data_IF_935301383389
#
_entry.id   IF_935301383389
#
_cell.length_a   1.000
_cell.length_b   1.000
_cell.length_c   1.000
_cell.angle_alpha   90.00
_cell.angle_beta   90.00
_cell.angle_gamma   90.00
#
_symmetry.space_group_name_H-M   'P 1'
#
loop_
_entity.id
_entity.type
_entity.pdbx_description
1 polymer ?
#
# COMPACT_ATOMS: atom_id res chain seq x y z
N UNK A 1 -11.30 -12.23 -7.25
CA UNK A 1 -10.45 -11.79 -8.44
C UNK A 1 -9.84 -9.84 -7.49
N UNK A 2 -8.46 -10.09 -8.41
CA UNK A 2 -8.40 -8.80 -7.78
C UNK A 2 -7.69 -7.72 -9.06
N UNK A 3 -8.36 -7.15 -9.43
CA UNK A 3 -7.93 -5.69 -10.20
C UNK A 3 -6.42 -4.97 -9.85
N UNK A 4 -5.59 -4.72 -10.59
CA UNK A 4 -4.25 -3.47 -10.62
C UNK A 4 -4.53 -2.40 -11.20
N UNK A 5 -4.48 -1.00 -11.13
CA UNK A 5 -3.91 0.12 -11.46
C UNK A 5 -3.15 0.41 -11.36
N UNK A 6 -1.94 0.53 -12.26
CA UNK A 6 -0.54 0.92 -12.14
C UNK A 6 -0.95 2.46 -12.81
N UNK A 7 -0.58 3.73 -12.01
CA UNK A 7 -0.89 5.00 -12.26
C UNK A 7 0.49 5.87 -12.19
N UNK A 8 1.71 5.02 -11.84
CA UNK A 8 3.17 5.04 -11.77
C UNK A 8 3.49 5.87 -12.87
N UNK A 9 4.62 6.70 -12.71
CA UNK A 9 5.41 7.62 -13.60
C UNK A 9 6.55 8.44 -13.51
N UNK A 10 7.28 7.90 -14.30
CA UNK A 10 8.47 8.81 -14.13
C UNK A 10 9.79 7.28 -13.82
N UNK A 11 10.55 7.62 -13.45
CA UNK A 11 12.15 6.93 -12.99
C UNK A 11 12.86 7.23 -12.12
N UNK A 12 13.23 6.03 -10.86
CA UNK A 12 14.31 6.76 -9.91
C UNK A 12 15.46 5.67 -9.56
N UNK A 13 16.53 5.93 -9.10
CA UNK A 13 17.30 5.29 -8.57
C UNK A 13 17.52 4.69 -7.36
N UNK A 14 16.98 3.63 -6.43
CA UNK A 14 16.92 2.80 -5.85
C UNK A 14 17.47 1.71 -5.76
N UNK A 15 17.94 0.83 -4.35
CA UNK A 15 18.57 -0.44 -3.93
C UNK A 15 17.27 -1.31 -4.36
N UNK A 16 17.79 -2.50 -5.89
CA UNK A 16 16.38 -3.16 -5.92
C UNK A 16 16.31 -4.10 -4.76
N UNK A 17 17.17 -4.66 -4.22
CA UNK A 17 16.63 -5.55 -2.87
C UNK A 17 15.33 -5.09 -2.13
N UNK A 18 15.91 -3.53 -1.42
CA UNK A 18 14.88 -2.97 -0.43
C UNK A 18 13.97 -2.64 -1.24
N UNK A 19 13.68 -2.10 -2.70
CA UNK A 19 12.68 -1.45 -2.97
C UNK A 19 11.67 -2.87 -3.50
N UNK A 20 12.06 -3.92 -4.05
CA UNK A 20 11.05 -5.10 -4.02
C UNK A 20 11.03 -5.95 -3.52
N UNK A 21 11.68 -5.77 -1.64
CA UNK A 21 11.42 -5.81 -0.95
C UNK A 21 9.86 -5.39 -0.30
N UNK A 22 10.25 -3.68 -0.36
CA UNK A 22 9.28 -2.55 0.48
C UNK A 22 8.07 -2.69 -0.32
N UNK A 23 7.85 -2.70 -2.03
CA UNK A 23 7.04 -2.77 -2.15
C UNK A 23 6.31 -4.30 -2.70
N UNK A 24 6.85 -5.51 -2.51
CA UNK A 24 6.05 -6.55 -2.16
C UNK A 24 5.20 -6.23 -0.62
N UNK A 25 5.95 -6.02 0.23
CA UNK A 25 5.14 -5.94 1.41
C UNK A 25 3.70 -4.93 1.05
N UNK A 26 3.80 -4.00 0.55
CA UNK A 26 2.54 -3.19 0.36
C UNK A 26 1.29 -3.72 -0.63
N UNK A 27 2.25 -4.31 -0.96
CA UNK A 27 1.34 -5.27 -2.33
C UNK A 27 0.56 -6.48 -1.84
N UNK A 28 1.63 -7.03 -0.75
CA UNK A 28 0.86 -8.30 -0.06
C UNK A 28 0.08 -7.70 1.36
N UNK A 29 0.21 -6.56 1.69
CA UNK A 29 -0.89 -6.14 2.69
C UNK A 29 -2.34 -5.53 1.91
N UNK A 30 -1.84 -4.75 0.53
CA UNK A 30 -2.87 -4.46 -0.35
C UNK A 30 -3.82 -5.38 -0.27
N UNK A 31 -3.38 -6.71 -0.95
CA UNK A 31 -4.11 -7.98 -1.37
C UNK A 31 -4.84 -8.70 -0.02
N UNK A 32 -4.11 -9.10 1.10
CA UNK A 32 -4.42 -9.60 2.60
C UNK A 32 -5.56 -8.80 2.83
N UNK A 33 -5.84 -7.35 2.78
CA UNK A 33 -6.88 -6.70 3.26
C UNK A 33 -7.69 -6.08 2.16
N UNK A 34 -8.22 -7.22 1.17
CA UNK A 34 -9.07 -6.40 0.31
C UNK A 34 -10.21 -7.45 -0.17
N UNK A 35 -11.24 -7.08 -0.44
CA UNK A 35 -12.48 -8.12 -0.47
C UNK A 35 -12.21 -8.49 -1.78
N UNK A 36 -13.05 -9.46 -2.41
CA UNK A 36 -12.76 -10.33 -3.64
C UNK A 36 -13.45 -9.17 -4.87
N UNK A 37 -13.20 -8.65 -5.55
CA UNK A 37 -12.94 -7.96 -7.26
C UNK A 37 -12.64 -6.44 -6.52
N UNK A 38 -11.57 -6.34 -5.29
CA UNK A 38 -11.22 -5.06 -5.26
C UNK A 38 -10.65 -4.78 -6.45
N UNK A 39 -10.30 -3.37 -5.76
CA UNK A 39 -9.38 -2.52 -6.84
C UNK A 39 -8.15 -1.70 -6.38
N UNK A 40 -6.85 -2.33 -6.40
CA UNK A 40 -5.86 -1.91 -6.21
C UNK A 40 -5.08 -0.72 -6.66
N UNK A 41 -4.85 0.36 -6.30
CA UNK A 41 -4.59 1.37 -7.32
C UNK A 41 -2.69 1.73 -6.53
N UNK A 42 -2.20 2.08 -7.65
CA UNK A 42 -0.50 1.99 -7.40
C UNK A 42 -0.10 3.43 -8.05
N UNK A 43 0.05 4.50 -7.20
CA UNK A 43 0.43 6.04 -7.82
C UNK A 43 1.73 6.23 -7.20
N UNK A 44 2.17 7.72 -8.05
CA UNK A 44 3.38 8.40 -8.03
C UNK A 44 2.89 9.36 -7.88
N UNK A 45 3.60 10.00 -6.86
CA UNK A 45 3.94 11.50 -6.62
C UNK A 45 5.59 12.01 -6.87
N UNK A 46 5.87 13.33 -7.56
CA UNK A 46 7.02 13.84 -7.22
C UNK A 46 6.97 14.92 -6.61
N UNK A 47 7.88 15.46 -5.46
CA UNK A 47 7.42 16.74 -5.42
C UNK A 47 8.98 16.89 -4.30
N UNK A 48 9.61 18.24 -4.76
CA UNK A 48 10.65 18.53 -3.67
C UNK A 48 11.85 17.58 -3.43
N UNK A 49 11.86 16.75 -5.17
CA UNK A 49 13.15 15.93 -5.01
C UNK A 49 12.88 14.24 -4.66
N UNK A 50 11.72 14.15 -3.80
CA UNK A 50 10.92 13.30 -3.08
C UNK A 50 10.17 12.38 -4.56
N UNK A 51 10.60 11.34 -4.57
CA UNK A 51 9.76 10.42 -5.54
C UNK A 51 8.88 9.77 -4.10
N UNK A 52 7.42 9.55 -4.42
CA UNK A 52 6.57 8.99 -3.35
C UNK A 52 6.16 7.70 -4.12
N UNK A 53 5.67 6.75 -4.16
CA UNK A 53 4.93 5.86 -4.27
C UNK A 53 3.92 5.19 -2.83
N UNK A 54 2.58 5.44 -3.40
CA UNK A 54 1.16 5.19 -2.87
C UNK A 54 0.55 4.02 -3.36
N UNK A 55 0.11 2.86 -2.27
CA UNK A 55 -0.30 1.65 -2.69
C UNK A 55 -1.72 1.98 -1.98
N UNK A 56 -2.63 1.78 -2.53
CA UNK A 56 -4.08 2.15 -1.98
C UNK A 56 -5.06 0.56 -2.28
N UNK A 57 -5.94 0.22 -1.29
CA UNK A 57 -7.06 -0.53 -1.64
C UNK A 57 -8.22 -0.23 -0.81
N UNK A 58 -9.13 -0.94 -1.38
CA UNK A 58 -10.79 -0.82 -0.87
C UNK A 58 -10.55 -1.32 0.67
N UNK A 59 -11.43 -0.55 1.74
CA UNK A 59 -11.13 -1.04 3.06
C UNK A 59 -11.05 0.34 3.99
N UNK A 60 -11.43 -0.72 5.32
CA UNK A 60 -11.69 0.56 6.50
C UNK A 60 -9.90 0.32 7.04
N UNK A 61 -9.73 1.65 7.86
CA UNK A 61 -8.36 1.68 8.19
C UNK A 61 -8.35 0.71 9.95
N UNK A 62 -7.48 -0.75 9.32
CA UNK A 62 -7.03 -1.22 10.97
C UNK A 62 -7.05 -0.32 11.93
N UNK A 63 -8.04 0.10 13.03
CA UNK A 63 -7.69 0.74 14.01
C UNK A 63 -6.04 1.00 14.63
N UNK A 64 -5.28 0.26 14.29
CA UNK A 64 -3.65 -0.04 14.60
C UNK A 64 -3.14 -0.05 13.50
N UNK A 65 -3.48 0.76 12.49
CA UNK A 65 -2.50 1.19 11.29
C UNK A 65 -1.17 1.21 11.37
N UNK A 66 -0.66 2.39 12.70
CA UNK A 66 0.63 2.05 13.17
C UNK A 66 1.35 0.97 13.31
N UNK A 67 0.44 0.05 13.84
CA UNK A 67 0.52 -1.27 14.45
C UNK A 67 1.36 -2.42 13.15
N UNK A 68 1.12 -2.03 12.08
CA UNK A 68 0.52 -2.71 10.43
C UNK A 68 2.20 -2.64 10.22
N UNK A 69 2.97 -1.25 10.52
CA UNK A 69 4.25 -1.12 10.26
C UNK A 69 5.29 -1.70 11.65
N UNK A 70 4.89 -1.89 12.89
CA UNK A 70 5.61 -2.88 13.26
C UNK A 70 5.92 -4.19 13.35
N UNK A 71 7.18 -4.90 13.54
CA UNK A 71 7.71 -6.29 13.69
C UNK A 71 6.90 -7.12 14.17
N UNK A 72 6.15 -8.25 13.60
CA UNK A 72 5.51 -9.32 14.10
C UNK A 72 3.75 -9.20 14.43
N UNK A 73 3.20 -7.94 14.23
CA UNK A 73 2.01 -7.60 14.00
C UNK A 73 1.08 -8.64 13.35
N UNK A 74 0.14 -8.83 13.57
CA UNK A 74 -0.60 -9.89 13.00
C UNK A 74 -2.12 -9.47 13.50
N UNK A 75 -3.09 -8.28 12.68
CA UNK A 75 -4.51 -7.94 13.55
C UNK A 75 -5.63 -9.48 12.87
N UNK A 76 -6.13 -9.02 14.22
CA UNK A 76 -7.64 -10.43 14.50
C UNK A 76 -8.57 -9.85 14.28
N UNK A 77 -8.97 -8.82 13.43
CA UNK A 77 -10.64 -8.11 13.21
C UNK A 77 -10.67 -8.59 11.87
N UNK A 78 -10.61 -9.53 11.33
CA UNK A 78 -11.40 -9.99 9.82
C UNK A 78 -12.84 -10.17 10.23
N UNK A 79 -13.70 -9.37 10.89
CA UNK A 79 -15.15 -9.37 10.93
C UNK A 79 -16.07 -8.08 11.31
N UNK A 80 -16.88 -8.26 10.12
CA UNK A 80 -18.00 -7.18 10.07
C UNK A 80 -17.64 -5.74 10.33
N UNK A 81 -17.59 -4.57 9.16
CA UNK A 81 -18.67 -3.76 9.12
C UNK A 81 -18.53 -3.07 7.65
N UNK A 82 -19.62 -2.75 6.97
CA UNK A 82 -19.41 -1.93 5.85
C UNK A 82 -19.25 -0.26 6.03
N UNK A 83 -18.81 0.45 5.11
CA UNK A 83 -18.12 1.67 5.00
C UNK A 83 -17.07 2.48 4.14
N UNK A 84 -17.70 2.78 3.94
CA UNK A 84 -16.64 4.17 2.43
C UNK A 84 -15.32 4.28 3.24
N UNK A 85 -13.97 4.61 2.85
CA UNK A 85 -12.71 4.92 3.24
C UNK A 85 -11.46 4.51 2.69
N UNK A 86 -10.52 5.55 2.00
CA UNK A 86 -9.65 4.78 1.36
C UNK A 86 -8.05 4.71 2.14
N UNK A 87 -7.96 3.53 2.14
CA UNK A 87 -6.72 3.20 2.90
C UNK A 87 -5.58 2.90 1.96
N UNK A 88 -4.17 4.13 2.26
CA UNK A 88 -3.01 4.03 1.77
C UNK A 88 -1.85 4.16 2.76
N UNK A 89 -0.93 3.38 2.02
CA UNK A 89 -0.04 2.98 2.54
C UNK A 89 1.15 3.80 2.08
N UNK A 90 2.50 4.34 2.52
CA UNK A 90 3.38 5.64 2.06
C UNK A 90 4.62 5.03 2.04
N UNK A 91 4.89 4.91 1.00
CA UNK A 91 7.17 5.18 0.52
C UNK A 91 7.34 6.28 0.21
N UNK A 92 8.20 6.71 0.61
CA UNK A 92 9.25 7.42 0.38
C UNK A 92 10.70 7.40 -0.43
N UNK A 93 10.81 7.35 -1.36
CA UNK A 93 12.25 7.56 -2.13
C UNK A 93 13.12 8.94 -2.27
N UNK A 94 14.45 9.47 -1.86
CA UNK A 94 14.99 10.71 -1.81
C UNK A 94 16.02 10.78 -3.32
N UNK A 95 16.04 11.22 -4.49
CA UNK A 95 17.00 11.25 -5.09
C UNK A 95 18.96 11.54 -4.72
#
# INVERSE_FOLDING_TARGET
RICFINQCQGTVWADEILLQRVLSNLLTNAIRYSDENAVIRIESAYDDNVAEIRVANPGSHPADADKLFRRFWRGDNARHTAGFGVGGSLLTARR
#
